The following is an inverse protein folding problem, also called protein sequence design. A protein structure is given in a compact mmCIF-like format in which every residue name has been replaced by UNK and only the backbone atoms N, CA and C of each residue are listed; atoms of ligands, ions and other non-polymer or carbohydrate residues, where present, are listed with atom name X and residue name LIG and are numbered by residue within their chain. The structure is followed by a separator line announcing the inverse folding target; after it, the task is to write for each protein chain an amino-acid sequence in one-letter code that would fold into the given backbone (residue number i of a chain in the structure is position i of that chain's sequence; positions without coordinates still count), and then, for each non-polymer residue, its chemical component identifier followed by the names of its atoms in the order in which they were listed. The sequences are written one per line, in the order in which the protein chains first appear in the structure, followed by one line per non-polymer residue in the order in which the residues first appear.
data_IF_583739974666
#
_entry.id   IF_583739974666
#
_cell.length_a   1.000
_cell.length_b   1.000
_cell.length_c   1.000
_cell.angle_alpha   90.00
_cell.angle_beta   90.00
_cell.angle_gamma   90.00
#
_symmetry.space_group_name_H-M   'P 1'
#
loop_
_entity.id
_entity.type
_entity.pdbx_description
1 polymer ?
#
# COMPACT_ATOMS: atom_id res chain seq x y z
N UNK A 1 10.84 -8.22 7.72
CA UNK A 1 9.86 -8.38 6.97
C UNK A 1 10.14 -8.64 5.25
N UNK A 2 10.08 -7.31 4.57
CA UNK A 2 10.20 -6.66 4.11
C UNK A 2 11.67 -7.42 3.30
N UNK A 3 12.65 -6.85 3.89
CA UNK A 3 13.91 -7.43 3.73
C UNK A 3 14.27 -8.87 3.51
N UNK A 4 13.98 -9.55 4.13
CA UNK A 4 13.94 -11.09 4.42
C UNK A 4 12.70 -11.59 3.33
N UNK A 5 11.60 -11.33 2.86
CA UNK A 5 11.05 -11.89 1.71
C UNK A 5 11.88 -11.45 0.26
N UNK A 6 12.23 -10.27 0.45
CA UNK A 6 13.17 -9.86 -0.70
C UNK A 6 14.24 -11.05 -1.38
N UNK A 7 14.99 -11.23 0.02
CA UNK A 7 15.80 -12.42 0.16
C UNK A 7 15.56 -13.53 -0.29
N UNK A 8 14.62 -13.87 -0.14
CA UNK A 8 13.97 -15.34 -0.51
C UNK A 8 13.48 -15.31 -1.46
N UNK A 9 12.79 -14.31 -2.19
CA UNK A 9 12.41 -14.19 -3.45
C UNK A 9 13.63 -14.06 -4.37
N UNK A 10 14.73 -13.38 -4.02
CA UNK A 10 15.99 -13.21 -4.71
C UNK A 10 16.86 -14.90 -5.06
N UNK A 11 16.37 -15.84 -3.64
CA UNK A 11 16.89 -16.75 -3.57
C UNK A 11 16.11 -17.64 -4.61
N UNK A 12 14.79 -17.75 -4.69
CA UNK A 12 13.72 -18.82 -5.62
C UNK A 12 14.10 -18.07 -7.10
N UNK A 13 14.91 -17.39 -7.57
CA UNK A 13 15.46 -16.94 -9.01
C UNK A 13 14.33 -15.45 -9.29
N UNK A 14 13.89 -14.94 -8.25
CA UNK A 14 13.37 -13.60 -9.06
C UNK A 14 14.12 -12.30 -9.09
N UNK A 15 13.83 -11.92 -10.52
CA UNK A 15 14.86 -10.87 -10.67
C UNK A 15 14.41 -9.18 -10.39
N UNK A 16 15.13 -8.41 -9.49
CA UNK A 16 14.31 -7.13 -9.13
C UNK A 16 15.36 -5.95 -10.24
N UNK A 17 14.52 -5.52 -10.79
CA UNK A 17 14.69 -4.17 -11.86
C UNK A 17 14.15 -2.72 -10.91
N UNK A 18 15.19 -2.09 -11.06
CA UNK A 18 14.74 -0.81 -10.26
C UNK A 18 14.87 0.40 -11.65
N UNK A 19 13.22 -0.12 -12.25
CA UNK A 19 12.52 0.83 -13.38
C UNK A 19 11.36 1.61 -13.07
N UNK A 20 11.06 2.41 -13.98
CA UNK A 20 9.58 3.02 -13.28
C UNK A 20 8.77 2.72 -14.98
N UNK A 21 7.54 2.13 -14.45
CA UNK A 21 7.23 1.88 -15.72
C UNK A 21 5.86 3.16 -16.20
N UNK A 22 6.51 3.08 -17.10
CA UNK A 22 5.61 4.36 -17.88
C UNK A 22 4.53 4.07 -18.71
N UNK A 23 4.45 2.97 -18.92
CA UNK A 23 3.36 2.87 -19.76
C UNK A 23 3.39 1.28 -20.44
N UNK A 24 2.40 0.70 -21.37
CA UNK A 24 2.70 -0.56 -22.56
C UNK A 24 1.25 -0.48 -22.51
N UNK A 25 1.61 -2.16 -23.55
CA UNK A 25 0.98 -2.35 -24.79
C UNK A 25 0.59 -4.17 -24.19
N UNK A 26 -0.78 -4.80 -24.76
CA UNK A 26 -0.97 -6.00 -24.44
C UNK A 26 -1.16 -6.30 -26.39
N UNK A 27 -0.43 -7.68 -26.39
CA UNK A 27 -0.68 -8.09 -27.69
C UNK A 27 -1.13 -9.80 -27.55
N UNK A 28 -1.24 -10.82 -28.39
CA UNK A 28 -1.68 -11.69 -28.59
C UNK A 28 -1.12 -12.63 -28.14
N UNK A 29 0.58 -12.30 -27.44
CA UNK A 29 1.75 -12.85 -26.59
C UNK A 29 1.96 -12.55 -25.59
N UNK A 30 0.96 -11.53 -25.01
CA UNK A 30 1.14 -11.03 -23.59
C UNK A 30 1.42 -9.40 -23.56
N UNK A 31 1.94 -8.69 -22.94
CA UNK A 31 2.58 -7.53 -22.22
C UNK A 31 3.62 -7.28 -22.85
N UNK A 32 3.55 -5.64 -23.05
CA UNK A 32 5.25 -4.94 -23.67
C UNK A 32 4.94 -3.84 -22.47
N UNK A 33 5.82 -3.39 -21.39
CA UNK A 33 5.91 -2.89 -20.85
C UNK A 33 7.21 -2.04 -20.89
N UNK A 34 6.55 -0.62 -21.33
CA UNK A 34 7.83 0.48 -21.69
C UNK A 34 8.28 1.34 -20.10
N UNK A 35 9.54 0.93 -19.82
CA UNK A 35 10.36 1.70 -18.30
C UNK A 35 10.84 2.88 -18.89
N UNK A 36 11.39 3.28 -18.70
CA UNK A 36 12.29 5.06 -18.04
C UNK A 36 14.19 4.15 -18.94
N UNK A 37 14.19 2.84 -18.86
CA UNK A 37 15.15 2.33 -19.14
C UNK A 37 15.21 0.96 -20.19
N UNK A 38 14.30 1.77 -21.46
CA UNK A 38 13.20 0.48 -21.99
C UNK A 38 12.30 -0.40 -22.15
N UNK A 39 12.08 -1.98 -22.73
CA UNK A 39 11.05 -2.06 -22.93
C UNK A 39 11.14 -3.67 -22.15
N UNK A 40 10.26 -3.68 -21.32
CA UNK A 40 10.56 -5.30 -20.67
C UNK A 40 9.09 -5.95 -20.83
N UNK A 41 9.12 -7.46 -21.91
CA UNK A 41 8.18 -8.17 -22.23
C UNK A 41 7.56 -9.28 -21.36
N UNK A 42 6.39 -9.78 -21.00
CA UNK A 42 6.05 -10.97 -20.14
C UNK A 42 4.89 -11.35 -21.04
N UNK A 43 4.87 -12.68 -20.55
CA UNK A 43 3.46 -13.33 -20.62
C UNK A 43 2.26 -12.58 -19.96
N UNK A 44 2.59 -12.38 -18.59
CA UNK A 44 2.00 -11.72 -17.69
C UNK A 44 2.18 -10.69 -16.89
N UNK A 45 1.44 -9.65 -15.92
CA UNK A 45 1.87 -8.76 -15.44
C UNK A 45 1.24 -8.39 -14.30
N UNK A 46 1.74 -8.22 -13.15
CA UNK A 46 0.81 -8.11 -12.20
C UNK A 46 0.98 -6.66 -11.88
N UNK A 47 -0.19 -6.29 -11.65
CA UNK A 47 -0.09 -4.18 -11.47
C UNK A 47 -0.18 -4.34 -9.45
N UNK A 48 0.72 -4.07 -8.70
CA UNK A 48 0.54 -4.08 -7.37
C UNK A 48 1.43 -2.58 -6.87
N UNK A 49 0.93 -1.71 -7.66
CA UNK A 49 1.74 -0.38 -7.48
C UNK A 49 1.30 0.33 -6.27
N UNK A 50 0.23 -0.20 -5.18
CA UNK A 50 -0.37 0.78 -3.84
C UNK A 50 -1.36 1.49 -4.97
N UNK A 51 -1.36 3.16 -4.73
CA UNK A 51 -2.18 4.24 -5.08
C UNK A 51 -1.86 4.70 -6.27
N UNK A 52 -0.77 4.15 -6.72
CA UNK A 52 -0.05 4.12 -8.28
C UNK A 52 -0.55 3.65 -9.44
N UNK A 53 -1.54 2.55 -9.08
CA UNK A 53 -2.40 0.98 -9.44
C UNK A 53 -3.10 1.90 -10.42
N UNK A 54 -3.87 2.90 -10.32
CA UNK A 54 -4.85 2.99 -11.11
C UNK A 54 -4.70 3.48 -12.54
N UNK A 55 -3.73 4.48 -12.70
CA UNK A 55 -3.02 4.79 -14.06
C UNK A 55 -2.78 3.70 -14.57
N UNK A 56 -1.88 3.21 -14.40
CA UNK A 56 -1.09 1.39 -15.16
C UNK A 56 -2.50 0.73 -15.61
N UNK A 57 -3.43 0.50 -14.77
CA UNK A 57 -4.45 -0.52 -15.17
C UNK A 57 -5.15 0.23 -16.23
N UNK A 58 -5.45 1.36 -15.79
CA UNK A 58 -6.28 2.39 -17.22
C UNK A 58 -5.29 2.38 -18.46
N UNK A 59 -4.12 2.73 -18.67
CA UNK A 59 -3.34 2.52 -19.88
C UNK A 59 -3.40 0.70 -20.68
N UNK A 60 -3.22 0.14 -19.73
CA UNK A 60 -3.46 -1.47 -20.01
C UNK A 60 -4.47 -1.87 -20.62
N UNK A 61 -5.63 -1.41 -20.02
CA UNK A 61 -6.93 -2.64 -19.82
C UNK A 61 -7.78 -1.88 -20.61
N UNK A 62 -7.89 -0.26 -20.55
CA UNK A 62 -8.43 1.03 -20.84
C UNK A 62 -9.84 0.81 -20.06
N UNK A 63 -10.13 0.19 -18.66
CA UNK A 63 -10.80 0.13 -17.56
C UNK A 63 -10.60 1.12 -16.68
N UNK A 64 -11.29 2.46 -16.15
CA UNK A 64 -11.36 3.19 -15.35
C UNK A 64 -11.13 2.66 -13.73
N UNK A 65 -10.33 2.97 -13.04
CA UNK A 65 -10.58 2.78 -11.72
C UNK A 65 -10.83 3.87 -10.44
N UNK A 66 -11.58 3.50 -9.94
CA UNK A 66 -12.49 4.46 -8.78
C UNK A 66 -11.28 4.35 -7.47
N UNK A 67 -9.89 4.84 -7.65
CA UNK A 67 -8.77 4.47 -6.85
C UNK A 67 -8.31 5.98 -6.51
N UNK A 68 -8.91 6.38 -4.93
CA UNK A 68 -8.16 7.48 -4.59
C UNK A 68 -7.30 7.57 -3.62
N UNK A 69 -6.55 8.27 -2.88
CA UNK A 69 -5.51 8.31 -1.82
C UNK A 69 -5.99 8.62 -0.54
N UNK A 70 -5.95 8.24 0.03
CA UNK A 70 -6.14 8.63 1.84
C UNK A 70 -4.27 9.03 2.57
N UNK A 71 -3.96 10.32 2.26
CA UNK A 71 -2.74 10.68 2.70
C UNK A 71 -2.79 10.34 4.23
N UNK A 72 -1.86 9.75 4.70
CA UNK A 72 -1.93 9.35 6.47
C UNK A 72 -0.44 9.35 7.27
N UNK A 73 -0.78 10.74 7.50
CA UNK A 73 0.48 11.24 8.63
C UNK A 73 0.82 10.79 9.98
N UNK A 74 1.96 10.54 10.41
CA UNK A 74 2.67 10.26 11.41
C UNK A 74 3.79 11.41 12.10
N UNK A 75 4.06 11.24 13.14
CA UNK A 75 5.57 12.10 13.86
C UNK A 75 5.77 10.86 14.82
N UNK A 76 7.26 10.93 14.75
CA UNK A 76 7.83 9.89 15.38
C UNK A 76 8.99 10.67 16.63
N UNK A 77 8.97 10.69 17.77
CA UNK A 77 9.41 10.86 18.42
C UNK A 77 10.65 9.84 19.06
N UNK A 78 11.98 10.20 18.48
CA UNK A 78 12.86 9.02 18.60
C UNK A 78 13.48 9.08 20.44
N UNK A 79 13.09 10.51 21.12
CA UNK A 79 13.62 9.95 22.51
C UNK A 79 12.43 9.54 23.31
N UNK A 80 10.91 9.39 22.72
CA UNK A 80 9.88 9.09 23.63
C UNK A 80 9.90 7.56 23.60
N UNK A 81 11.22 6.82 24.28
CA UNK A 81 11.00 4.96 24.10
C UNK A 81 10.36 5.14 25.51
N UNK A 82 10.10 3.82 25.93
CA UNK A 82 9.08 3.16 26.90
C UNK A 82 8.01 3.96 27.66
N UNK A 83 7.58 4.96 26.94
CA UNK A 83 6.48 5.81 27.28
C UNK A 83 5.03 4.69 27.84
N UNK A 84 4.86 4.06 26.70
CA UNK A 84 3.48 2.89 26.95
C UNK A 84 4.46 1.84 26.47
N UNK A 85 3.26 0.78 27.45
CA UNK A 85 3.55 -0.53 27.50
C UNK A 85 2.89 -1.41 25.90
N UNK A 86 1.90 -0.64 24.74
CA UNK A 86 1.06 -1.12 24.16
C UNK A 86 0.43 0.29 23.58
N UNK A 87 0.24 0.12 22.14
CA UNK A 87 -0.65 1.19 21.54
C UNK A 87 -1.61 1.27 22.46
N UNK A 88 -1.94 2.90 22.02
CA UNK A 88 -2.91 3.80 23.10
C UNK A 88 -3.46 4.61 21.90
N UNK A 89 -5.17 4.42 21.90
CA UNK A 89 -6.02 5.27 21.08
C UNK A 89 -6.12 6.38 21.67
N UNK A 90 -6.53 7.71 21.86
CA UNK A 90 -7.46 8.86 22.49
C UNK A 90 -8.65 8.80 21.48
N UNK A 91 -9.61 8.43 21.99
CA UNK A 91 -11.10 8.40 20.99
C UNK A 91 -11.17 10.30 20.84
N UNK A 92 -11.31 10.70 21.76
CA UNK A 92 -12.10 11.91 21.65
C UNK A 92 -10.72 12.80 21.07
N UNK A 93 -9.19 12.96 20.84
CA UNK A 93 -8.76 13.50 20.65
C UNK A 93 -8.28 12.94 18.98
N UNK A 94 -8.73 11.62 18.98
CA UNK A 94 -8.95 10.84 17.43
C UNK A 94 -7.23 10.59 16.77
N UNK A 95 -6.16 10.01 17.73
CA UNK A 95 -5.12 9.87 17.54
C UNK A 95 -4.87 8.84 18.00
N UNK A 96 -3.40 7.83 17.80
CA UNK A 96 -3.03 6.56 18.24
C UNK A 96 -1.88 6.47 18.76
N UNK A 97 -1.19 6.29 19.89
CA UNK A 97 0.29 6.31 20.42
C UNK A 97 0.40 5.22 20.04
N UNK A 98 2.04 4.49 19.63
CA UNK A 98 1.96 3.26 19.27
C UNK A 98 3.37 3.29 19.68
N UNK A 99 4.20 2.40 20.83
CA UNK A 99 5.52 2.54 20.90
C UNK A 99 6.12 1.52 19.38
N UNK A 100 7.58 2.20 19.63
CA UNK A 100 8.27 1.17 18.26
C UNK A 100 9.40 1.23 18.65
N UNK A 101 10.37 0.34 17.52
CA UNK A 101 11.89 0.49 18.21
C UNK A 101 12.73 1.99 17.81
N UNK A 102 12.02 2.80 16.78
CA UNK A 102 12.80 4.11 16.99
C UNK A 102 12.11 4.85 18.07
N UNK A 103 11.48 4.78 19.02
CA UNK A 103 10.62 5.70 20.21
C UNK A 103 9.12 5.28 19.84
N UNK A 104 8.77 7.12 20.04
CA UNK A 104 6.48 6.77 20.33
C UNK A 104 6.21 7.26 19.01
N UNK A 105 5.70 6.97 18.15
CA UNK A 105 4.89 7.04 17.09
C UNK A 105 3.38 7.87 17.22
N UNK A 106 3.17 8.81 16.82
CA UNK A 106 1.97 9.67 16.72
C UNK A 106 1.51 9.67 15.32
N UNK A 107 0.12 8.71 15.21
CA UNK A 107 -0.84 8.67 14.12
C UNK A 107 -2.14 9.06 14.43
N UNK A 108 -2.98 9.12 12.99
CA UNK A 108 -4.24 9.25 13.31
C UNK A 108 -5.03 10.29 12.26
N UNK A 109 -4.31 11.70 11.24
CA UNK A 109 -4.91 12.04 10.22
C UNK A 109 -4.99 11.63 9.41
N UNK A 110 -6.10 12.05 8.26
CA UNK A 110 -5.78 12.01 7.16
C UNK A 110 -5.97 13.00 5.81
N UNK A 111 -5.91 12.71 4.80
CA UNK A 111 -6.33 13.79 4.07
C UNK A 111 -6.24 12.74 2.88
N UNK A 112 -7.53 14.13 1.61
CA UNK A 112 -7.60 13.24 0.86
C UNK A 112 -7.42 14.71 -0.51
N UNK A 113 -6.20 14.32 -0.83
CA UNK A 113 -5.38 15.42 -1.70
C UNK A 113 -4.72 14.84 -3.06
N UNK A 114 -4.97 13.83 -3.53
CA UNK A 114 -4.71 12.91 -4.65
C UNK A 114 -3.23 12.64 -4.39
N UNK A 115 -2.45 12.57 -5.53
CA UNK A 115 -1.05 11.75 -5.52
C UNK A 115 0.13 13.14 -5.82
N UNK A 116 -0.82 14.26 -6.22
CA UNK A 116 0.67 15.42 -7.36
C UNK A 116 0.71 16.32 -6.23
N UNK A 117 -0.06 16.96 -5.34
CA UNK A 117 -0.12 18.12 -4.05
C UNK A 117 1.09 17.82 -3.11
N UNK A 118 2.11 19.12 -2.86
CA UNK A 118 2.78 18.77 -1.82
C UNK A 118 2.65 18.01 -0.66
N UNK A 119 2.85 17.13 0.20
CA UNK A 119 2.98 16.76 1.79
C UNK A 119 2.04 17.85 2.75
N UNK A 120 1.33 18.11 3.04
CA UNK A 120 1.20 18.91 4.38
C UNK A 120 1.25 18.53 5.84
N UNK A 121 3.11 18.88 6.21
CA UNK A 121 3.97 17.70 7.30
C UNK A 121 3.05 18.65 8.58
N UNK A 122 2.53 20.16 8.65
CA UNK A 122 1.88 20.50 9.48
C UNK A 122 0.93 19.06 10.42
N UNK A 123 0.50 18.76 9.60
CA UNK A 123 -0.70 17.73 10.25
C UNK A 123 -0.23 16.81 10.88
N UNK A 124 0.87 16.25 10.61
CA UNK A 124 1.99 15.71 11.61
C UNK A 124 2.16 16.18 12.83
N UNK A 125 2.98 17.43 12.93
CA UNK A 125 3.15 17.72 13.86
C UNK A 125 1.83 18.35 15.00
N UNK A 126 0.43 18.18 14.13
CA UNK A 126 -0.24 18.82 15.10
C UNK A 126 -1.32 17.39 16.10
N UNK A 127 -0.31 16.08 15.64
CA UNK A 127 -0.21 15.01 16.71
C UNK A 127 0.24 15.42 17.99
N UNK A 128 1.40 16.13 18.05
CA UNK A 128 2.07 16.64 18.92
C UNK A 128 1.35 17.49 19.85
N UNK A 129 0.95 18.23 19.14
CA UNK A 129 0.05 19.17 20.22
C UNK A 129 -1.38 18.33 20.68
N UNK A 130 -1.55 17.66 19.60
CA UNK A 130 -2.81 16.52 20.59
C UNK A 130 -2.83 15.91 21.27
N UNK A 131 -0.96 15.69 21.70
CA UNK A 131 -0.78 14.65 22.90
C UNK A 131 -0.62 15.17 24.41
N UNK A 132 -0.55 16.87 24.06
CA UNK A 132 0.08 17.89 25.32
C UNK A 132 -0.98 17.45 26.23
N UNK A 133 -0.62 17.50 27.57
CA UNK A 133 -1.51 16.80 28.96
C UNK A 133 -2.07 15.37 29.11
N UNK A 134 -1.49 14.82 27.90
CA UNK A 134 -2.38 13.18 28.15
C UNK A 134 -1.11 12.55 28.74
N UNK A 135 0.21 13.10 29.02
CA UNK A 135 1.18 12.29 30.12
C UNK A 135 1.36 13.16 31.38
N UNK A 136 1.87 12.64 32.30
CA UNK A 136 2.15 13.42 33.56
C UNK A 136 3.48 14.05 33.14
N UNK A 137 4.28 13.69 32.31
CA UNK A 137 5.32 14.75 31.62
C UNK A 137 4.73 14.69 30.08
N UNK A 138 4.80 16.12 29.40
CA UNK A 138 4.64 16.10 28.23
C UNK A 138 5.54 15.43 27.29
N UNK A 139 5.16 15.06 26.32
CA UNK A 139 6.16 14.49 25.02
C UNK A 139 7.16 15.41 24.25
N UNK A 140 8.17 15.12 24.64
CA UNK A 140 9.49 15.86 23.58
C UNK A 140 9.12 15.93 22.11
N UNK A 141 9.28 17.22 21.77
CA UNK A 141 9.81 17.05 20.10
C UNK A 141 10.76 17.35 19.68
N UNK A 142 11.66 16.95 20.55
CA UNK A 142 13.61 17.10 19.79
C UNK A 142 13.23 16.03 18.94
N UNK A 143 14.02 16.09 18.01
CA UNK A 143 14.27 14.99 16.89
C UNK A 143 13.58 14.80 16.02
N UNK A 144 12.01 15.50 16.75
CA UNK A 144 10.70 14.90 15.89
C UNK A 144 11.01 14.52 14.14
N UNK A 145 10.33 13.14 14.00
CA UNK A 145 10.46 13.25 12.01
C UNK A 145 9.08 12.91 11.93
N UNK A 146 8.71 13.94 10.97
CA UNK A 146 7.16 14.22 10.16
C UNK A 146 7.37 12.86 8.85
N UNK A 147 6.69 12.20 8.73
CA UNK A 147 5.69 11.34 7.80
C UNK A 147 4.56 11.19 7.02
N UNK A 148 4.34 11.07 5.43
CA UNK A 148 3.44 10.90 5.16
C UNK A 148 3.76 9.66 4.22
N UNK A 149 2.40 8.90 4.42
CA UNK A 149 2.41 7.94 2.83
C UNK A 149 0.78 7.72 2.42
N UNK A 150 0.87 7.79 0.75
CA UNK A 150 -0.71 7.13 0.57
C UNK A 150 -1.09 5.76 0.60
N UNK A 151 -2.36 5.57 1.20
CA UNK A 151 -3.35 4.89 1.27
C UNK A 151 -4.18 4.46 -0.12
N UNK A 152 -3.66 3.89 -0.67
CA UNK A 152 -4.43 3.54 -1.71
C UNK A 152 -6.08 2.77 -1.26
N UNK A 153 -7.63 3.58 -1.39
CA UNK A 153 -8.25 3.62 -1.15
C UNK A 153 -9.56 3.52 -2.51
N UNK A 154 -10.45 2.82 -2.29
CA UNK A 154 -11.82 2.47 -3.34
C UNK A 154 -12.85 2.61 -2.30
N UNK A 155 -13.90 2.91 -3.05
CA UNK A 155 -14.97 3.89 -1.98
C UNK A 155 -15.89 2.45 -1.32
N UNK A 156 -15.44 1.17 -1.54
CA UNK A 156 -16.37 -0.11 -0.86
C UNK A 156 -15.19 -0.58 0.23
N UNK A 157 -14.02 -0.09 0.14
CA UNK A 157 -12.64 -0.32 1.39
C UNK A 157 -12.62 -1.67 0.75
N UNK A 158 -12.90 -2.59 -0.09
CA UNK A 158 -12.03 -3.75 -0.66
C UNK A 158 -11.37 -3.48 -1.60
N UNK A 159 -10.49 -4.41 -1.18
CA UNK A 159 -9.00 -4.51 -2.78
C UNK A 159 -9.33 -5.28 -3.71
N UNK A 160 -9.21 -4.34 -5.03
CA UNK A 160 -9.03 -5.20 -6.50
C UNK A 160 -8.06 -6.26 -6.37
N UNK A 161 -8.40 -7.61 -6.40
CA UNK A 161 -7.76 -9.01 -6.75
C UNK A 161 -8.38 -9.35 -7.78
N UNK A 162 -8.04 -9.34 -9.19
CA UNK A 162 -8.61 -9.88 -10.25
C UNK A 162 -7.70 -10.10 -11.42
N UNK A 163 -8.10 -10.73 -12.64
CA UNK A 163 -7.34 -11.14 -13.54
C UNK A 163 -8.24 -10.34 -14.58
N UNK A 164 -7.60 -9.77 -15.80
CA UNK A 164 -8.34 -8.95 -16.92
C UNK A 164 -7.65 -9.55 -17.79
N UNK A 165 -8.05 -8.94 -19.00
CA UNK A 165 -7.67 -9.32 -20.67
C UNK A 165 -7.08 -10.44 -20.61
N UNK A 166 -7.91 -11.48 -20.31
CA UNK A 166 -7.53 -12.75 -21.31
C UNK A 166 -6.10 -13.59 -20.13
N UNK A 167 -6.36 -13.00 -18.89
CA UNK A 167 -5.27 -13.73 -18.12
C UNK A 167 -3.97 -13.02 -18.61
N UNK A 168 -3.61 -12.06 -19.47
CA UNK A 168 -2.53 -11.29 -19.07
C UNK A 168 -2.06 -10.02 -18.19
N UNK A 169 -3.22 -9.73 -17.44
CA UNK A 169 -3.39 -8.70 -16.10
C UNK A 169 -3.98 -9.14 -14.97
N UNK A 170 -2.89 -9.38 -14.23
CA UNK A 170 -3.56 -9.42 -12.57
C UNK A 170 -3.58 -8.26 -12.22
N UNK A 171 -4.53 -7.99 -11.08
CA UNK A 171 -4.51 -7.22 -9.97
C UNK A 171 -4.22 -7.18 -8.45
N UNK A 172 -3.94 -6.46 -7.95
CA UNK A 172 -3.69 -6.80 -6.67
C UNK A 172 -3.18 -5.52 -5.68
N UNK A 173 -4.27 -4.32 -5.72
CA UNK A 173 -4.10 -3.13 -4.64
C UNK A 173 -5.17 -2.67 -4.31
N UNK A 174 -5.48 -1.33 -3.74
CA UNK A 174 -6.85 -0.77 -2.64
C UNK A 174 -7.04 -1.34 -1.63
N UNK A 175 -5.92 -2.17 -1.01
CA UNK A 175 -6.09 -2.69 0.56
C UNK A 175 -5.58 -1.41 1.38
N UNK A 176 -5.92 -0.46 1.30
CA UNK A 176 -5.86 1.08 2.28
C UNK A 176 -4.72 0.75 3.54
N UNK A 177 -4.96 0.79 4.57
CA UNK A 177 -4.06 0.65 5.91
C UNK A 177 -3.99 -0.97 6.08
N UNK A 178 -4.03 -1.76 5.47
CA UNK A 178 -4.28 -3.59 5.56
C UNK A 178 -3.39 -4.15 4.82
N UNK A 179 -2.50 -3.49 3.69
CA UNK A 179 -1.63 -4.16 2.79
C UNK A 179 -0.94 -5.07 3.63
N UNK A 180 -0.49 -4.65 4.12
CA UNK A 180 0.60 -5.95 4.97
C UNK A 180 -0.09 -6.83 5.45
N UNK A 181 -0.83 -6.94 6.06
CA UNK A 181 -1.77 -7.32 6.51
C UNK A 181 -2.69 -8.63 6.04
N UNK A 182 -2.85 -8.25 4.90
CA UNK A 182 -3.49 -8.96 3.65
C UNK A 182 -2.48 -9.33 2.82
N UNK A 183 -1.50 -9.25 2.61
CA UNK A 183 -0.41 -9.98 1.89
C UNK A 183 -0.24 -11.14 1.36
N UNK A 184 -0.07 -11.86 2.26
CA UNK A 184 0.06 -13.33 2.07
C UNK A 184 -1.42 -14.17 1.55
N UNK A 185 -2.24 -13.35 2.08
CA UNK A 185 -3.86 -14.39 1.36
C UNK A 185 -3.78 -13.49 -0.24
N UNK A 186 -3.86 -12.51 -0.14
CA UNK A 186 -3.47 -11.61 -1.43
C UNK A 186 -2.59 -12.73 -2.39
N UNK A 187 -1.36 -12.77 -2.11
CA UNK A 187 -0.56 -13.86 -3.10
C UNK A 187 -1.23 -14.94 -3.16
N UNK A 188 -1.74 -15.64 -2.47
CA UNK A 188 -1.98 -16.89 -2.64
C UNK A 188 -3.26 -16.74 -3.51
N UNK A 189 -4.27 -15.58 -3.64
CA UNK A 189 -5.48 -15.66 -4.44
C UNK A 189 -4.71 -15.05 -6.02
N UNK A 190 -3.11 -14.40 -6.00
CA UNK A 190 -3.20 -14.03 -6.92
C UNK A 190 -2.13 -15.23 -8.20
N UNK A 191 -1.60 -16.22 -7.14
CA UNK A 191 -1.11 -17.34 -7.51
C UNK A 191 -2.09 -18.30 -8.25
N UNK A 192 -3.49 -18.17 -7.21
CA UNK A 192 -4.56 -19.28 -8.22
C UNK A 192 -4.73 -18.62 -9.56
N UNK A 193 -5.36 -17.40 -9.47
CA UNK A 193 -5.75 -16.66 -11.08
C UNK A 193 -4.22 -16.58 -12.01
N UNK A 194 -2.87 -16.98 -11.25
CA UNK A 194 -1.86 -16.72 -12.43
C UNK A 194 -1.83 -18.41 -13.08
N UNK A 195 -1.79 -19.25 -12.34
CA UNK A 195 -2.09 -20.53 -12.31
C UNK A 195 -3.34 -21.68 -12.06
N UNK A 196 -4.10 -21.60 -13.24
CA UNK A 196 -5.60 -22.50 -12.54
C UNK A 196 -5.35 -23.77 -11.82
N UNK A 197 -3.87 -24.29 -12.45
CA UNK A 197 -3.82 -25.92 -11.43
C UNK A 197 -2.96 -25.62 -10.18
N UNK A 198 -3.26 -24.12 -9.89
CA UNK A 198 -2.50 -24.18 -7.86
C UNK A 198 -4.27 -24.57 -7.53
N UNK A 199 -4.45 -25.18 -6.80
CA UNK A 199 -5.60 -25.51 -6.75
C UNK A 199 -5.46 -25.63 -4.76
N UNK A 200 -6.30 -24.30 -4.22
CA UNK A 200 -5.93 -24.22 -2.87
C UNK A 200 -7.44 -24.16 -2.50
N UNK A 201 -7.51 -24.72 -1.33
CA UNK A 201 -8.98 -25.36 -0.66
C UNK A 201 -8.43 -24.16 0.76
N UNK A 202 -9.81 -23.59 0.76
CA UNK A 202 -10.06 -22.63 1.67
C UNK A 202 -10.02 -20.89 1.97
N UNK A 203 -9.95 -21.07 0.72
CA UNK A 203 -9.51 -19.28 0.36
C UNK A 203 -11.14 -18.78 -0.02
N UNK A 204 -10.99 -17.23 0.16
CA UNK A 204 -12.20 -16.63 -0.16
C UNK A 204 -13.11 -16.46 -1.51
N UNK A 205 -13.52 -16.20 -2.05
CA UNK A 205 -14.23 -16.58 -3.07
C UNK A 205 -13.92 -15.03 -3.41
N UNK A 206 -13.66 -15.07 -5.01
CA UNK A 206 -13.00 -13.73 -5.66
C UNK A 206 -13.95 -12.74 -6.03
N UNK A 207 -15.38 -13.03 -6.46
CA UNK A 207 -16.34 -12.05 -6.74
C UNK A 207 -16.61 -10.69 -6.22
N UNK A 208 -16.44 -10.50 -4.77
CA UNK A 208 -16.26 -9.16 -4.29
C UNK A 208 -15.01 -8.17 -4.36
N UNK A 209 -13.86 -8.73 -4.89
CA UNK A 209 -12.99 -8.18 -5.16
C UNK A 209 -12.70 -8.09 -6.76
N UNK A 210 -13.35 -8.43 -7.55
CA UNK A 210 -13.41 -7.95 -9.05
C UNK A 210 -13.20 -6.68 -9.60
N UNK A 211 -12.62 -6.17 -10.33
CA UNK A 211 -13.05 -4.49 -10.97
C UNK A 211 -14.25 -4.68 -11.36
N UNK A 212 -14.89 -5.34 -12.64
CA UNK A 212 -15.69 -4.93 -12.64
C UNK A 212 -17.14 -4.68 -11.99
N UNK A 213 -16.96 -4.85 -10.23
CA UNK A 213 -18.26 -4.38 -9.71
C UNK A 213 -18.29 -3.07 -9.24
N UNK A 214 -17.01 -2.07 -10.20
CA UNK A 214 -17.73 -0.49 -10.12
C UNK A 214 -18.10 -0.20 -11.34
#
# INVERSE_FOLDING_TARGET
VVCELMEAAKASGVQFLKRQVVGGKLDEHGVSLRTDQGTVAARQVLIACGAHSASLTGALTGKKVPLDTERGYHLMLPHEHGRLPFAVTSLERKFIMTPMDGGLRLAGTVEFAGLDRPPNMERAWQLHRLSQGLFRRDLSAEDATPWMGFRPSLPDSLPIIDNVCEGKVLLAFGHQHLGLTQAAVTAELIARLASPAAASNGLPALEPYRLDRF
#
